data_IF_200422088349
#
_entry.id   IF_200422088349
#
_cell.length_a   1.000
_cell.length_b   1.000
_cell.length_c   1.000
_cell.angle_alpha   90.00
_cell.angle_beta   90.00
_cell.angle_gamma   90.00
#
_symmetry.space_group_name_H-M   'P 1'
#
loop_
_entity.id
_entity.type
_entity.pdbx_description
1 polymer ?
#
# COMPACT_ATOMS: atom_id res chain seq x y z
N UNK A 1 33.85 26.92 -3.92
CA UNK A 1 32.16 27.02 -3.79
C UNK A 1 31.37 25.82 -4.38
N UNK A 2 31.29 24.77 -3.73
CA UNK A 2 30.79 23.72 -3.71
C UNK A 2 29.20 23.42 -3.60
N UNK A 3 28.48 23.25 -4.45
CA UNK A 3 27.36 23.62 -4.71
C UNK A 3 26.50 22.17 -3.70
N UNK A 4 26.18 22.69 -2.76
CA UNK A 4 24.85 22.07 -2.27
C UNK A 4 23.71 22.09 -2.96
N UNK A 5 23.57 21.35 -3.85
CA UNK A 5 22.23 20.93 -4.57
C UNK A 5 21.45 19.96 -3.27
N UNK A 6 20.37 20.99 -2.55
CA UNK A 6 19.30 20.58 -2.10
C UNK A 6 18.76 19.77 -2.74
N UNK A 7 19.16 18.83 -3.14
CA UNK A 7 18.02 17.68 -4.04
C UNK A 7 16.82 16.93 -2.78
N UNK A 8 16.16 18.02 -2.45
CA UNK A 8 14.99 17.41 -1.97
C UNK A 8 13.76 17.09 -2.63
N UNK A 9 14.35 15.69 -3.69
CA UNK A 9 13.82 14.98 -4.13
C UNK A 9 12.96 14.33 -3.03
N UNK A 10 11.66 14.14 -2.27
CA UNK A 10 11.24 13.54 -1.65
C UNK A 10 11.46 11.76 -2.28
N UNK A 11 12.32 11.27 -1.84
CA UNK A 11 12.59 9.64 -1.86
C UNK A 11 11.38 9.18 -2.11
N UNK A 12 10.79 8.33 -2.82
CA UNK A 12 9.76 7.54 -2.73
C UNK A 12 10.41 6.55 -1.81
N UNK A 13 9.68 6.02 -0.97
CA UNK A 13 9.46 4.78 0.25
C UNK A 13 8.79 4.07 0.28
N UNK A 14 9.40 3.11 0.52
CA UNK A 14 8.55 1.78 0.52
C UNK A 14 8.04 2.02 1.38
N UNK A 15 6.53 1.88 1.53
CA UNK A 15 5.45 1.70 2.66
C UNK A 15 5.46 0.80 3.77
N UNK A 16 5.77 -0.18 3.19
CA UNK A 16 6.29 -1.20 4.44
C UNK A 16 7.63 -1.24 5.03
N UNK A 17 8.45 -1.39 4.43
CA UNK A 17 9.97 -0.84 4.88
C UNK A 17 10.75 0.08 5.44
N UNK A 18 10.20 1.13 4.54
CA UNK A 18 10.42 2.99 4.79
C UNK A 18 11.90 3.18 3.99
N UNK A 19 12.92 2.27 3.58
CA UNK A 19 13.65 2.32 3.13
C UNK A 19 13.24 2.85 1.39
N UNK A 20 14.56 4.08 0.57
CA UNK A 20 13.99 3.95 -0.40
C UNK A 20 13.55 3.09 -1.50
N UNK A 21 12.45 3.61 -2.31
CA UNK A 21 12.59 2.86 -3.64
C UNK A 21 12.44 3.73 -4.89
N UNK A 22 13.40 2.99 -5.77
CA UNK A 22 14.08 3.53 -6.99
C UNK A 22 12.73 3.35 -8.51
N UNK A 23 11.75 4.71 -8.81
CA UNK A 23 10.53 4.43 -9.30
C UNK A 23 10.95 3.94 -11.09
N UNK A 24 12.51 4.26 -11.14
CA UNK A 24 13.33 3.91 -12.79
C UNK A 24 13.56 2.38 -12.85
N UNK A 25 13.83 1.81 -11.54
CA UNK A 25 14.64 0.39 -11.44
C UNK A 25 13.18 -0.52 -11.64
N UNK A 26 13.27 -1.38 -12.35
CA UNK A 26 12.43 -3.04 -12.41
C UNK A 26 12.54 -3.31 -10.83
N UNK A 27 11.42 -3.76 -10.54
CA UNK A 27 10.80 -4.70 -9.24
C UNK A 27 10.01 -3.92 -8.31
N UNK A 28 9.50 -2.81 -8.64
CA UNK A 28 8.60 -2.12 -8.15
C UNK A 28 7.32 -2.21 -7.90
N UNK A 29 6.19 -2.27 -6.73
CA UNK A 29 5.17 -2.72 -6.99
C UNK A 29 4.29 -1.08 -6.70
N UNK A 30 3.55 -0.60 -7.59
CA UNK A 30 2.84 0.56 -7.55
C UNK A 30 1.15 0.44 -6.75
N UNK A 31 0.88 1.32 -6.23
CA UNK A 31 -0.67 0.59 -5.66
C UNK A 31 -1.31 1.91 -4.94
N UNK A 32 -1.79 2.61 -6.09
CA UNK A 32 -2.26 3.67 -5.67
C UNK A 32 -1.41 4.99 -5.22
N UNK A 33 -1.30 5.44 -4.53
CA UNK A 33 -0.06 6.10 -3.59
C UNK A 33 1.01 5.99 -3.30
N UNK A 34 0.90 4.44 -2.97
CA UNK A 34 2.15 3.75 -1.96
C UNK A 34 2.97 2.84 -3.00
N UNK A 35 4.42 3.23 -2.51
CA UNK A 35 5.24 2.32 -3.57
C UNK A 35 5.59 1.08 -2.48
N UNK A 36 6.14 -0.45 -3.24
CA UNK A 36 6.64 -0.67 -2.38
C UNK A 36 7.72 -1.74 -2.87
N UNK A 37 8.80 -2.15 -2.97
CA UNK A 37 10.00 -3.23 -3.08
C UNK A 37 9.08 -4.38 -3.74
N UNK A 38 9.13 -5.08 -4.51
CA UNK A 38 8.48 -6.37 -5.14
C UNK A 38 8.36 -7.45 -3.75
N UNK A 39 9.73 -7.38 -2.71
CA UNK A 39 9.90 -8.66 -1.47
C UNK A 39 8.53 -8.10 -0.56
N UNK A 40 8.44 -6.72 -0.52
CA UNK A 40 8.19 -5.93 0.56
C UNK A 40 6.25 -5.95 -0.20
N UNK A 41 5.71 -6.05 -0.88
CA UNK A 41 4.41 -6.27 -1.46
C UNK A 41 3.58 -7.10 -0.70
N UNK A 42 2.51 -6.82 -0.06
CA UNK A 42 1.70 -7.54 0.40
C UNK A 42 0.88 -8.72 -0.36
N UNK A 43 1.10 -9.44 0.29
CA UNK A 43 0.27 -10.93 -0.03
C UNK A 43 -0.98 -11.19 0.44
N UNK A 44 -1.92 -11.41 -0.27
CA UNK A 44 -3.59 -11.66 0.54
C UNK A 44 -3.33 -12.36 2.03
N UNK A 45 -3.98 -12.36 3.13
CA UNK A 45 -3.80 -12.37 3.65
C UNK A 45 -4.52 -14.17 4.51
N UNK A 46 -5.07 -14.18 3.11
CA UNK A 46 -6.29 -16.00 3.24
C UNK A 46 -5.37 -16.64 2.35
N UNK A 47 -5.16 -15.86 1.19
CA UNK A 47 -4.58 -17.21 -0.19
C UNK A 47 -3.10 -17.68 -0.71
N UNK A 48 -2.57 -15.98 0.36
CA UNK A 48 -1.05 -15.90 -0.47
C UNK A 48 -0.64 -15.55 -1.71
N UNK A 49 -1.79 -15.11 -2.63
CA UNK A 49 -1.90 -13.80 -3.79
C UNK A 49 -0.94 -12.89 -3.33
N UNK A 50 -0.14 -12.56 -4.69
CA UNK A 50 0.67 -11.26 -4.36
C UNK A 50 -0.17 -10.49 -4.98
N UNK A 51 -0.38 -9.04 -4.91
CA UNK A 51 -1.02 -7.59 -4.93
C UNK A 51 -0.83 -7.47 -6.28
N UNK A 52 -2.13 -7.47 -6.98
CA UNK A 52 -2.00 -6.46 -8.83
C UNK A 52 -2.38 -5.50 -8.49
N UNK A 53 -2.03 -4.49 -9.55
CA UNK A 53 -2.77 -2.90 -9.55
C UNK A 53 -4.37 -3.19 -9.45
N UNK A 54 -4.75 -4.04 -10.05
CA UNK A 54 -6.10 -3.81 -10.02
C UNK A 54 -6.85 -4.35 -9.05
N UNK A 55 -6.27 -4.86 -7.74
CA UNK A 55 -6.58 -5.15 -6.65
C UNK A 55 -6.76 -4.06 -5.44
N UNK A 56 -7.27 -2.76 -5.97
CA UNK A 56 -7.56 -1.70 -4.90
C UNK A 56 -8.37 -1.64 -4.04
N UNK A 57 -9.51 -2.19 -4.35
CA UNK A 57 -10.60 -2.53 -3.67
C UNK A 57 -10.64 -3.00 -2.21
N UNK A 58 -9.53 -4.09 -2.55
CA UNK A 58 -9.38 -5.27 -1.51
C UNK A 58 -8.28 -5.02 -0.71
N UNK A 59 -7.98 -3.43 -0.25
CA UNK A 59 -7.02 -3.28 0.66
C UNK A 59 -7.60 -2.08 2.04
N UNK A 60 -7.16 -2.40 2.86
CA UNK A 60 -7.31 -2.30 4.35
C UNK A 60 -6.64 -1.24 4.89
N UNK A 61 -7.24 0.43 4.67
CA UNK A 61 -6.48 1.44 5.33
C UNK A 61 -6.68 2.15 6.19
N UNK A 62 -5.58 2.60 7.11
CA UNK A 62 -6.22 3.20 8.38
C UNK A 62 -5.47 5.06 8.26
N UNK A 63 -6.69 6.29 8.50
CA UNK A 63 -5.87 7.36 8.11
C UNK A 63 -5.67 7.54 9.51
N UNK A 64 -4.62 8.48 10.11
CA UNK A 64 -4.25 9.34 10.87
C UNK A 64 -3.97 10.72 10.51
N UNK A 65 -4.13 11.47 11.64
CA UNK A 65 -4.29 12.89 11.10
C UNK A 65 -2.67 13.17 11.27
N UNK A 66 -1.89 13.84 10.28
CA UNK A 66 -0.71 14.05 10.55
C UNK A 66 -1.10 15.50 10.78
N UNK A 67 0.12 16.26 12.36
CA UNK A 67 0.33 17.35 12.36
C UNK A 67 1.23 18.46 11.32
N UNK A 68 2.09 17.88 10.75
CA UNK A 68 2.65 18.34 9.63
C UNK A 68 3.36 17.45 8.33
N UNK A 69 3.39 18.09 6.94
CA UNK A 69 2.53 19.37 6.67
C UNK A 69 0.74 19.07 7.51
N UNK A 70 -0.12 19.80 8.17
CA UNK A 70 -1.67 19.49 8.34
C UNK A 70 -1.98 19.35 7.40
N UNK A 71 -2.44 17.55 7.53
CA UNK A 71 -3.15 16.86 6.33
C UNK A 71 -3.68 14.95 7.19
N UNK A 72 -3.94 14.35 5.73
CA UNK A 72 -4.45 13.24 6.51
C UNK A 72 -3.17 12.12 5.92
N UNK A 73 -2.29 11.59 6.26
CA UNK A 73 -1.73 10.14 5.84
C UNK A 73 -2.61 8.64 6.20
N UNK A 74 -2.41 8.09 4.99
CA UNK A 74 -3.11 7.14 5.13
C UNK A 74 -2.00 5.73 5.50
N UNK A 75 -1.81 4.71 6.09
CA UNK A 75 -1.47 3.82 6.30
C UNK A 75 -1.97 2.71 6.11
N UNK A 76 -1.70 1.72 4.91
CA UNK A 76 -2.45 0.25 4.85
C UNK A 76 -2.19 -0.57 6.16
N UNK A 77 -3.18 -0.73 6.48
CA UNK A 77 -2.78 -2.32 7.73
C UNK A 77 -3.77 -3.69 6.92
N UNK A 78 -3.92 -3.81 5.96
CA UNK A 78 -3.72 -5.62 5.54
C UNK A 78 -4.51 -5.98 4.14
N UNK A 79 -4.20 -6.34 3.64
CA UNK A 79 -4.77 -6.74 2.34
C UNK A 79 -5.43 -8.02 2.00
N UNK A 80 -6.78 -8.13 1.20
CA UNK A 80 -7.23 -9.48 0.77
C UNK A 80 -7.78 -9.30 -0.86
N UNK A 81 -7.27 -10.38 -1.50
CA UNK A 81 -7.39 -10.37 -2.84
C UNK A 81 -9.21 -10.28 -2.83
N UNK A 82 -9.57 -9.70 -4.58
CA UNK A 82 -11.12 -9.73 -4.56
C UNK A 82 -11.60 -11.41 -4.25
N UNK A 83 -11.05 -12.24 -5.10
CA UNK A 83 -11.75 -13.18 -4.86
C UNK A 83 -12.18 -13.92 -3.16
N UNK A 84 -10.81 -13.52 -1.97
CA UNK A 84 -10.91 -14.06 -0.65
C UNK A 84 -12.16 -12.78 -0.06
N UNK A 85 -11.87 -12.06 -0.77
CA UNK A 85 -12.60 -10.43 0.09
C UNK A 85 -14.27 -10.80 -0.52
N UNK A 86 -14.46 -11.21 -1.88
CA UNK A 86 -15.93 -11.93 -1.97
C UNK A 86 -16.41 -12.80 -1.27
N UNK A 87 -15.73 -13.44 -1.43
CA UNK A 87 -15.65 -14.63 -0.28
C UNK A 87 -16.26 -14.16 1.22
N UNK A 88 -15.24 -13.46 1.78
CA UNK A 88 -15.63 -12.82 3.29
C UNK A 88 -17.20 -12.08 3.44
N UNK A 89 -16.71 -11.37 2.12
CA UNK A 89 -18.36 -10.78 2.38
C UNK A 89 -19.81 -11.69 2.15
N UNK A 90 -19.64 -12.27 1.38
CA UNK A 90 -20.82 -13.58 1.49
C UNK A 90 -21.02 -14.41 2.40
N UNK A 91 -19.84 -14.64 3.30
CA UNK A 91 -19.99 -15.55 4.41
C UNK A 91 -20.17 -14.57 5.38
N UNK A 92 -20.62 -13.07 5.82
CA UNK A 92 -20.91 -12.32 6.55
C UNK A 92 -22.78 -12.05 6.37
N UNK A 93 -23.78 -12.95 5.21
CA UNK A 93 -24.75 -12.72 5.21
C UNK A 93 -25.23 -14.45 5.85
N UNK A 94 -25.83 -14.30 7.36
CA UNK A 94 -27.24 -14.77 7.50
C UNK A 94 -27.92 -13.72 8.64
N UNK A 95 -28.74 -12.93 7.99
CA UNK A 95 -30.20 -13.18 8.86
C UNK A 95 -30.88 -11.72 8.51
N UNK A 96 -31.96 -11.67 7.36
CA UNK A 96 -33.23 -11.09 7.56
C UNK A 96 -34.47 -11.61 7.15
N UNK A 97 -34.88 -12.64 8.50
CA UNK A 97 -36.53 -13.67 8.39
C UNK A 97 -36.96 -12.17 8.29
#
# INVERSE_FOLDING_TARGET
>A
MTALVDANWHAITCAACHRPVDPAAAGHVRFGEFWYHEACAPTCRTCGQSVRAEDEVAWSYHAHVVSTPFGYAQRPTGFLCPDCLDGALRDEAPYLD
#
